data_IF_532823579565
#
_entry.id   IF_532823579565
#
_cell.length_a   1.000
_cell.length_b   1.000
_cell.length_c   1.000
_cell.angle_alpha   90.00
_cell.angle_beta   90.00
_cell.angle_gamma   90.00
#
_symmetry.space_group_name_H-M   'P 1'
#
loop_
_entity.id
_entity.type
_entity.pdbx_description
1 polymer ?
#
# COMPACT_ATOMS: atom_id res chain seq x y z
N UNK A 1 16.14 -41.14 -11.70
CA UNK A 1 14.97 -40.56 -10.82
C UNK A 1 14.05 -41.14 -10.90
N UNK A 2 12.79 -41.55 -10.30
CA UNK A 2 11.51 -41.89 -11.14
C UNK A 2 10.71 -40.52 -11.19
N UNK A 3 10.38 -41.16 -12.24
CA UNK A 3 9.07 -39.60 -13.13
C UNK A 3 8.61 -38.74 -11.25
N UNK A 4 7.95 -39.48 -10.56
CA UNK A 4 7.50 -39.06 -9.31
C UNK A 4 8.75 -37.79 -8.39
N UNK A 5 9.54 -38.25 -8.58
CA UNK A 5 10.77 -37.18 -7.81
C UNK A 5 11.07 -35.89 -8.91
N UNK A 6 11.00 -36.19 -9.85
CA UNK A 6 11.37 -35.24 -10.69
C UNK A 6 9.89 -33.95 -10.65
N UNK A 7 8.77 -34.64 -10.74
CA UNK A 7 7.37 -34.07 -10.54
C UNK A 7 7.45 -33.50 -9.09
N UNK A 8 7.94 -34.01 -8.23
CA UNK A 8 7.96 -33.33 -6.75
C UNK A 8 8.89 -32.20 -6.61
N UNK A 9 9.87 -32.29 -6.99
CA UNK A 9 10.87 -31.25 -7.18
C UNK A 9 10.38 -29.94 -7.87
N UNK A 10 9.86 -29.85 -9.59
CA UNK A 10 9.22 -28.84 -10.26
C UNK A 10 8.37 -28.45 -9.27
N UNK A 11 7.52 -29.01 -8.74
CA UNK A 11 6.32 -28.28 -7.90
C UNK A 11 6.64 -27.55 -6.35
N UNK A 12 8.12 -28.18 -6.28
CA UNK A 12 8.42 -27.50 -4.93
C UNK A 12 8.97 -26.14 -5.38
N UNK A 13 9.61 -26.20 -6.72
CA UNK A 13 9.87 -25.17 -7.24
C UNK A 13 8.92 -23.69 -7.39
N UNK A 14 7.53 -24.48 -7.87
CA UNK A 14 7.09 -23.38 -8.10
C UNK A 14 6.00 -22.91 -6.66
N UNK A 15 6.52 -23.73 -5.57
CA UNK A 15 5.92 -23.16 -4.48
C UNK A 15 6.50 -22.35 -3.70
N UNK A 16 7.81 -22.42 -4.17
CA UNK A 16 8.86 -21.40 -3.78
C UNK A 16 8.50 -20.01 -4.35
N UNK A 17 8.15 -19.87 -5.33
CA UNK A 17 8.23 -18.73 -6.36
C UNK A 17 6.46 -18.31 -5.74
N UNK A 18 6.02 -19.03 -5.36
CA UNK A 18 4.90 -18.41 -5.03
C UNK A 18 4.96 -17.45 -3.35
N UNK A 19 5.85 -18.36 -2.89
CA UNK A 19 6.36 -17.55 -1.62
C UNK A 19 7.49 -16.55 -1.80
N UNK A 20 8.35 -16.82 -2.46
CA UNK A 20 8.95 -14.96 -2.89
C UNK A 20 8.23 -13.95 -3.34
N UNK A 21 6.77 -14.43 -4.43
CA UNK A 21 5.89 -13.58 -4.72
C UNK A 21 5.04 -12.71 -3.49
N UNK A 22 4.90 -13.41 -2.64
CA UNK A 22 3.84 -13.18 -0.87
C UNK A 22 5.12 -12.33 -0.34
N UNK A 23 6.36 -12.51 -0.15
CA UNK A 23 7.27 -11.77 0.55
C UNK A 23 7.66 -10.38 -0.42
N UNK A 24 7.68 -10.61 -1.47
CA UNK A 24 7.54 -9.17 -2.39
C UNK A 24 6.80 -8.32 -2.42
N UNK A 25 5.66 -9.10 -2.62
CA UNK A 25 3.92 -8.30 -1.66
C UNK A 25 4.18 -7.53 -0.80
N UNK A 26 4.54 -8.35 0.13
CA UNK A 26 4.33 -7.40 1.69
C UNK A 26 5.54 -6.14 1.47
N UNK A 27 6.67 -6.64 0.91
CA UNK A 27 7.62 -5.37 1.06
C UNK A 27 7.10 -4.18 0.31
N UNK A 28 7.03 -4.68 -0.81
CA UNK A 28 6.10 -3.78 -1.61
C UNK A 28 5.11 -2.49 -0.98
N UNK A 29 4.07 -3.65 -0.53
CA UNK A 29 2.90 -2.49 0.35
C UNK A 29 3.40 -1.62 1.50
N UNK A 30 4.83 -2.60 2.31
CA UNK A 30 5.48 -1.93 3.17
C UNK A 30 6.01 -0.28 2.80
N UNK A 31 6.55 -0.99 1.31
CA UNK A 31 7.52 0.70 1.04
C UNK A 31 5.95 1.76 0.25
N UNK A 32 5.16 1.50 -0.57
CA UNK A 32 4.31 1.55 -0.35
C UNK A 32 3.43 3.10 0.68
N UNK A 33 3.48 1.84 1.59
CA UNK A 33 2.90 2.82 3.03
C UNK A 33 3.60 3.65 3.83
N UNK A 34 5.25 3.49 3.35
CA UNK A 34 6.08 4.80 4.14
C UNK A 34 6.24 5.62 3.24
N UNK A 35 5.83 5.24 2.02
CA UNK A 35 5.70 6.62 0.95
C UNK A 35 4.54 7.56 1.00
N UNK A 36 3.65 6.75 1.55
CA UNK A 36 2.15 7.72 1.32
C UNK A 36 2.36 7.87 3.04
N UNK A 37 2.75 7.71 3.74
CA UNK A 37 2.94 8.16 5.34
C UNK A 37 3.78 10.03 5.11
N UNK A 38 5.34 9.58 4.38
CA UNK A 38 6.53 10.43 3.94
C UNK A 38 5.23 11.84 3.41
N UNK A 39 4.49 11.68 2.43
CA UNK A 39 3.97 12.32 1.33
C UNK A 39 3.02 13.36 2.27
N UNK A 40 1.80 12.36 3.10
CA UNK A 40 1.24 12.88 4.14
C UNK A 40 1.44 14.04 5.28
N UNK A 41 2.85 13.49 5.79
CA UNK A 41 3.69 14.33 7.01
C UNK A 41 4.07 16.07 5.77
N UNK A 42 4.69 15.77 4.43
CA UNK A 42 5.06 17.06 3.82
C UNK A 42 3.82 17.70 3.41
N UNK A 43 2.76 17.33 3.30
CA UNK A 43 1.61 18.13 2.81
C UNK A 43 1.26 18.53 4.17
N UNK A 44 1.06 18.13 5.01
CA UNK A 44 0.85 18.63 6.23
C UNK A 44 1.40 19.50 6.86
N UNK A 45 3.06 19.61 6.69
CA UNK A 45 3.80 20.64 7.34
C UNK A 45 3.98 21.80 6.17
N UNK A 46 3.52 21.89 4.95
CA UNK A 46 3.22 22.69 3.74
C UNK A 46 1.89 23.63 4.56
N UNK A 47 0.79 22.99 4.43
CA UNK A 47 -0.71 23.37 5.20
C UNK A 47 -0.44 24.32 6.21
N UNK A 48 0.64 23.88 7.36
CA UNK A 48 0.75 24.73 8.66
C UNK A 48 1.79 25.88 8.15
N UNK A 49 2.61 25.82 7.12
CA UNK A 49 3.89 26.82 7.18
C UNK A 49 2.59 28.10 6.14
N UNK A 50 1.53 27.08 5.23
CA UNK A 50 0.89 28.30 5.00
C UNK A 50 -0.36 29.20 5.34
N UNK A 51 -0.84 28.17 6.94
CA UNK A 51 -1.69 27.98 7.59
C UNK A 51 -0.71 29.62 8.86
N UNK A 52 0.41 29.59 9.01
CA UNK A 52 0.96 30.65 9.39
C UNK A 52 1.23 32.13 8.82
N UNK A 53 1.99 31.92 7.54
CA UNK A 53 1.71 32.92 6.67
C UNK A 53 0.47 33.79 6.08
N UNK A 54 -0.63 33.22 5.98
CA UNK A 54 -1.45 33.91 5.93
C UNK A 54 -2.06 34.25 7.71
N UNK A 55 -1.94 33.71 8.75
CA UNK A 55 -2.22 34.21 9.89
C UNK A 55 -1.56 35.67 10.00
N UNK A 56 -0.28 35.87 9.88
CA UNK A 56 0.62 37.13 9.66
C UNK A 56 -0.16 37.92 8.76
N UNK A 57 -0.62 37.58 7.59
CA UNK A 57 -1.09 38.57 6.75
C UNK A 57 -2.13 38.96 7.09
N UNK A 58 -3.38 38.46 7.69
CA UNK A 58 -4.73 38.70 8.76
C UNK A 58 -3.93 39.57 9.82
N UNK A 59 -3.14 39.35 10.42
CA UNK A 59 -2.89 40.70 11.42
C UNK A 59 -2.40 42.06 11.11
N UNK A 60 -1.39 41.75 9.55
CA UNK A 60 -1.26 42.84 9.19
C UNK A 60 -2.89 43.74 8.26
N UNK A 61 -4.02 43.14 8.41
CA UNK A 61 -5.10 43.32 7.74
C UNK A 61 -5.25 43.18 6.44
N UNK A 62 -4.39 42.33 5.27
CA UNK A 62 -4.71 41.80 4.80
C UNK A 62 -5.90 40.68 4.53
N UNK A 63 -6.97 41.28 3.35
CA UNK A 63 -8.11 40.50 3.80
C UNK A 63 -8.13 39.16 2.76
N UNK A 64 -7.26 39.24 1.49
CA UNK A 64 -7.46 37.92 1.00
C UNK A 64 -6.62 36.91 1.93
N UNK A 65 -6.00 36.84 2.49
CA UNK A 65 -5.27 36.22 3.78
C UNK A 65 -6.46 35.45 4.36
N UNK A 66 -7.55 35.89 4.56
CA UNK A 66 -8.60 34.90 5.32
C UNK A 66 -9.04 33.97 4.17
N UNK A 67 -9.68 34.88 3.26
CA UNK A 67 -9.87 33.62 2.15
C UNK A 67 -9.14 32.78 1.35
N UNK A 68 -7.70 32.82 1.62
CA UNK A 68 -6.78 31.95 1.07
C UNK A 68 -7.02 30.74 1.93
N UNK A 69 -6.84 31.36 3.74
CA UNK A 69 -6.80 30.67 4.67
C UNK A 69 -8.10 29.53 4.49
N UNK A 70 -9.00 29.95 4.18
CA UNK A 70 -10.57 28.93 4.23
C UNK A 70 -10.06 28.33 3.02
N UNK A 71 -9.36 28.50 1.83
CA UNK A 71 -9.49 27.59 0.81
C UNK A 71 -8.40 26.67 1.24
N UNK A 72 -7.38 26.73 1.51
CA UNK A 72 -6.46 25.69 2.13
C UNK A 72 -6.37 25.36 2.89
N UNK A 73 -7.60 25.16 3.82
CA UNK A 73 -8.36 24.47 4.89
C UNK A 73 -9.33 23.57 3.98
N UNK A 74 -10.04 24.05 3.34
CA UNK A 74 -10.85 23.26 2.30
C UNK A 74 -9.61 22.17 1.16
N UNK A 75 -8.71 22.33 0.84
CA UNK A 75 -7.80 21.50 0.21
C UNK A 75 -7.36 20.06 1.34
N UNK A 76 -7.12 20.77 2.46
CA UNK A 76 -6.03 20.22 3.66
C UNK A 76 -7.29 19.19 3.98
N UNK A 77 -8.31 19.34 4.05
CA UNK A 77 -9.33 18.27 4.30
C UNK A 77 -10.08 17.01 2.99
N UNK A 78 -9.77 17.52 2.09
CA UNK A 78 -9.82 16.97 0.50
C UNK A 78 -8.56 16.06 0.97
N UNK A 79 -7.73 16.39 1.01
CA UNK A 79 -6.32 15.89 0.61
C UNK A 79 -6.11 14.39 2.37
N UNK A 80 -6.82 14.72 3.32
CA UNK A 80 -7.08 13.67 4.25
C UNK A 80 -7.85 12.76 3.90
N UNK A 81 -8.91 12.92 3.25
CA UNK A 81 -9.91 11.71 2.56
C UNK A 81 -9.22 11.58 1.49
N UNK A 82 -8.59 11.97 0.35
CA UNK A 82 -8.04 11.22 -0.64
C UNK A 82 -7.11 9.76 -0.23
N UNK A 83 -6.09 10.53 0.80
CA UNK A 83 -5.24 9.74 1.99
C UNK A 83 -5.84 8.24 2.25
N UNK A 84 -6.84 8.95 3.30
CA UNK A 84 -7.96 8.01 3.61
C UNK A 84 -8.30 6.48 2.46
N UNK A 85 -8.80 7.19 1.76
CA UNK A 85 -9.37 6.10 0.53
C UNK A 85 -8.06 5.41 -0.34
N UNK A 86 -6.69 6.19 -0.65
CA UNK A 86 -5.60 5.39 -1.09
C UNK A 86 -4.98 4.58 0.19
N UNK A 87 -5.07 4.60 1.06
CA UNK A 87 -4.95 3.55 2.06
C UNK A 87 -5.83 2.66 1.88
N UNK A 88 -7.22 2.71 2.28
CA UNK A 88 -8.04 1.73 2.23
C UNK A 88 -7.89 1.14 0.43
N UNK A 89 -7.81 1.40 -0.74
CA UNK A 89 -7.38 1.06 -1.74
C UNK A 89 -6.03 -0.16 -1.85
N UNK A 90 -5.29 0.68 -1.17
CA UNK A 90 -3.85 -0.26 -0.41
C UNK A 90 -3.79 -1.53 0.02
N UNK A 91 -4.64 -1.22 1.06
CA UNK A 91 -5.03 -2.56 2.11
C UNK A 91 -6.02 -3.50 1.13
N UNK A 92 -7.05 -3.01 0.29
CA UNK A 92 -7.82 -3.89 -0.28
C UNK A 92 -7.03 -4.84 -0.98
N UNK A 93 -6.73 -4.10 -2.20
CA UNK A 93 -5.52 -4.65 -3.51
C UNK A 93 -4.64 -5.58 -2.78
N UNK A 94 -3.96 -5.37 -1.48
CA UNK A 94 -2.78 -6.35 -1.17
C UNK A 94 -3.75 -7.20 -0.44
N UNK A 95 -4.60 -7.30 0.28
CA UNK A 95 -5.55 -8.39 0.81
C UNK A 95 -6.20 -9.38 -0.48
N UNK A 96 -6.65 -8.86 -1.55
CA UNK A 96 -7.28 -9.64 -2.56
C UNK A 96 -5.48 -10.33 -3.26
N UNK A 97 -4.81 -9.37 -3.85
CA UNK A 97 -3.55 -10.00 -4.35
C UNK A 97 -3.20 -11.49 -3.09
N UNK A 98 -3.36 -11.30 -1.81
CA UNK A 98 -2.43 -12.12 -1.37
C UNK A 98 -3.29 -13.28 -0.78
N UNK A 99 -4.43 -13.01 -1.05
CA UNK A 99 -5.74 -14.24 -1.36
C UNK A 99 -5.52 -14.89 -1.92
N UNK A 100 -4.78 -14.60 -3.34
CA UNK A 100 -5.06 -15.22 -4.95
C UNK A 100 -3.83 -16.39 -4.54
N UNK A 101 -2.51 -15.66 -4.07
CA UNK A 101 -1.06 -16.23 -3.90
C UNK A 101 -1.52 -17.12 -2.67
N UNK A 102 -2.54 -17.22 -2.10
CA UNK A 102 -2.32 -17.92 -1.19
C UNK A 102 -3.28 -19.68 -1.36
N UNK A 103 -4.18 -19.47 -2.31
CA UNK A 103 -5.39 -20.13 -2.91
C UNK A 103 -4.00 -21.10 -3.91
N UNK A 104 -3.05 -19.92 -4.65
CA UNK A 104 -2.10 -20.80 -5.36
C UNK A 104 -1.51 -21.88 -4.95
N UNK A 105 -0.47 -21.45 -3.60
CA UNK A 105 0.16 -22.37 -2.89
C UNK A 105 -0.58 -23.59 -2.31
N UNK A 106 -1.97 -23.05 -2.03
CA UNK A 106 -2.56 -24.44 -1.57
C UNK A 106 -3.06 -25.49 -2.54
N UNK A 107 -2.88 -25.37 -3.22
CA UNK A 107 -3.40 -25.91 -4.53
C UNK A 107 -1.70 -26.63 -4.97
N UNK A 108 -1.08 -26.16 -5.23
CA UNK A 108 0.25 -26.88 -5.81
C UNK A 108 0.38 -27.38 -4.14
N UNK A 109 0.69 -27.57 -2.60
CA UNK A 109 0.50 -28.41 -2.46
C UNK A 109 -0.28 -29.57 -2.00
N UNK A 110 -1.63 -29.04 -2.66
CA UNK A 110 -2.19 -30.50 -2.78
C UNK A 110 -1.64 -31.69 -3.33
N UNK A 111 -1.60 -30.73 -5.10
CA UNK A 111 -0.93 -31.52 -6.30
C UNK A 111 0.50 -32.22 -5.59
N UNK A 112 1.42 -32.10 -5.34
CA UNK A 112 2.31 -32.20 -4.27
C UNK A 112 2.22 -33.52 -3.72
N UNK A 113 0.91 -33.73 -3.04
CA UNK A 113 0.39 -34.45 -1.90
C UNK A 113 -0.33 -36.15 -2.91
N UNK A 114 -0.63 -35.83 -3.86
CA UNK A 114 -0.61 -36.38 -4.89
C UNK A 114 0.29 -37.05 -5.22
N UNK A 115 1.48 -36.47 -5.73
CA UNK A 115 3.18 -37.57 -6.09
C UNK A 115 3.63 -37.98 -5.10
N UNK A 116 3.61 -37.76 -3.72
CA UNK A 116 4.11 -38.20 -2.68
C UNK A 116 3.23 -39.75 -2.22
N UNK A 117 1.82 -39.53 -2.19
CA UNK A 117 1.40 -40.83 -2.01
C UNK A 117 0.40 -41.33 -2.78
N UNK A 118 0.64 -41.33 -4.50
CA UNK A 118 0.28 -41.69 -5.84
C UNK A 118 0.58 -43.02 -5.75
#
# INVERSE_FOLDING_TARGET
MSIDNEMIYENQKEIWKVEQQQDELANGKRRLENQLLQLEKELQRGFRQLSELNHEGIQQGMTNAIWMQKEYEAKQQAFQQQFHQAHEELDFSYRKTLQGLEVEREELFAERRTFEWG
#
